data_IF_354048430531
#
_entry.id   IF_354048430531
#
_cell.length_a   1.000
_cell.length_b   1.000
_cell.length_c   1.000
_cell.angle_alpha   90.00
_cell.angle_beta   90.00
_cell.angle_gamma   90.00
#
_symmetry.space_group_name_H-M   'P 1'
#
loop_
_entity.id
_entity.type
_entity.pdbx_description
1 polymer ?
#
# COMPACT_ATOMS: atom_id res chain seq x y z
N UNK A 1 7.50 -19.91 5.33
CA UNK A 1 6.35 -20.31 4.47
C UNK A 1 6.88 -18.58 3.41
N UNK A 2 6.97 -18.29 2.20
CA UNK A 2 6.80 -17.23 1.31
C UNK A 2 6.16 -16.92 0.89
N UNK A 3 4.92 -16.15 0.84
CA UNK A 3 3.82 -15.91 0.57
C UNK A 3 3.97 -15.40 -0.78
N UNK A 4 2.99 -15.13 -1.76
CA UNK A 4 2.65 -14.11 -3.05
C UNK A 4 2.18 -13.10 -3.08
N UNK A 5 2.74 -11.86 -3.40
CA UNK A 5 2.00 -10.77 -3.47
C UNK A 5 1.77 -10.62 -4.87
N UNK A 6 0.73 -10.07 -4.91
CA UNK A 6 0.47 -9.54 -6.17
C UNK A 6 -0.02 -8.00 -5.94
N UNK A 7 0.85 -7.02 -6.72
CA UNK A 7 0.90 -5.58 -6.59
C UNK A 7 -0.53 -5.39 -8.19
N UNK A 8 -1.29 -4.75 -7.66
CA UNK A 8 -2.35 -4.14 -8.62
C UNK A 8 -1.75 -2.66 -8.93
N UNK A 9 -1.23 -2.70 -10.45
CA UNK A 9 -1.31 -0.99 -10.56
C UNK A 9 -2.41 -0.77 -11.82
N UNK A 10 -2.97 0.17 -11.06
CA UNK A 10 -4.30 1.02 -11.56
C UNK A 10 -3.83 2.61 -12.18
N UNK A 11 -2.36 1.98 -13.69
CA UNK A 11 -2.26 3.12 -14.25
C UNK A 11 -2.57 3.12 -15.51
N UNK A 12 -2.98 4.86 -16.29
CA UNK A 12 -3.62 4.27 -17.30
C UNK A 12 -2.45 4.02 -18.49
N UNK A 13 -1.08 3.56 -18.14
CA UNK A 13 -0.11 2.65 -19.39
C UNK A 13 -0.17 1.09 -18.86
N UNK A 14 -1.48 0.60 -18.62
CA UNK A 14 -1.69 -1.02 -18.12
C UNK A 14 -0.58 -2.07 -18.30
N UNK A 15 0.94 -2.31 -18.04
CA UNK A 15 1.62 -3.51 -18.04
C UNK A 15 1.32 -4.45 -16.69
N UNK A 16 -0.09 -5.14 -16.23
CA UNK A 16 -0.37 -5.77 -15.60
C UNK A 16 -0.27 -5.76 -14.38
N UNK A 17 -0.54 -6.79 -13.77
CA UNK A 17 -0.09 -6.68 -12.28
C UNK A 17 1.56 -7.39 -11.85
N UNK A 18 2.22 -6.95 -11.27
CA UNK A 18 3.27 -7.51 -10.64
C UNK A 18 3.05 -8.78 -9.71
N UNK A 19 4.02 -9.64 -10.00
CA UNK A 19 3.66 -11.00 -8.88
C UNK A 19 5.10 -11.21 -8.08
N UNK A 20 5.27 -10.78 -6.58
CA UNK A 20 6.81 -11.14 -6.30
C UNK A 20 6.02 -12.31 -5.24
N UNK A 21 7.49 -13.07 -5.08
CA UNK A 21 7.58 -14.01 -4.14
C UNK A 21 8.33 -14.46 -3.73
N UNK A 22 9.48 -14.06 -3.82
CA UNK A 22 10.54 -13.37 -3.15
C UNK A 22 10.83 -11.86 -2.15
N UNK A 23 12.04 -11.67 -1.50
CA UNK A 23 12.09 -10.30 -1.02
C UNK A 23 12.92 -9.53 -2.22
N UNK A 24 13.87 -10.04 -2.84
CA UNK A 24 14.32 -8.99 -4.36
C UNK A 24 13.13 -9.03 -5.28
N UNK A 25 12.12 -9.55 -5.58
CA UNK A 25 10.65 -9.77 -6.01
C UNK A 25 9.68 -8.65 -5.62
N UNK A 26 10.13 -8.60 -4.35
CA UNK A 26 9.01 -7.53 -3.91
C UNK A 26 9.93 -6.10 -3.72
N UNK A 27 11.20 -5.89 -3.57
CA UNK A 27 12.06 -5.19 -4.37
C UNK A 27 12.17 -4.24 -5.13
N UNK A 28 12.15 -5.11 -5.98
CA UNK A 28 12.12 -4.85 -7.52
C UNK A 28 10.39 -4.18 -7.97
N UNK A 29 10.00 -4.70 -6.74
CA UNK A 29 7.76 -4.10 -7.51
C UNK A 29 8.41 -2.92 -6.97
N UNK A 30 8.66 -2.28 -5.75
CA UNK A 30 8.58 -1.16 -4.88
C UNK A 30 9.47 -0.09 -5.84
N UNK A 31 10.39 -0.40 -5.85
CA UNK A 31 11.40 0.02 -7.08
C UNK A 31 10.42 0.69 -8.80
N UNK A 32 9.79 -0.03 -9.12
CA UNK A 32 8.76 -0.13 -10.10
C UNK A 32 7.82 1.16 -9.73
N UNK A 33 7.06 0.69 -8.71
CA UNK A 33 6.19 1.24 -8.09
C UNK A 33 6.74 2.99 -7.93
N UNK A 34 7.76 3.51 -6.73
CA UNK A 34 8.19 4.41 -6.50
C UNK A 34 8.43 4.95 -7.81
N UNK A 35 9.49 4.22 -8.88
CA UNK A 35 9.99 5.21 -10.44
C UNK A 35 8.18 5.59 -11.10
N UNK A 36 7.29 5.05 -10.71
CA UNK A 36 6.27 5.18 -11.69
C UNK A 36 5.19 5.84 -10.62
N UNK A 37 5.20 6.85 -9.29
CA UNK A 37 4.42 7.34 -8.59
C UNK A 37 3.71 8.44 -9.11
N UNK A 38 4.36 9.56 -10.02
CA UNK A 38 3.41 10.75 -10.58
C UNK A 38 2.53 9.93 -11.85
N UNK A 39 2.40 8.66 -12.34
CA UNK A 39 1.48 8.60 -13.74
C UNK A 39 0.62 7.92 -12.98
N UNK A 40 0.32 7.48 -11.76
CA UNK A 40 -0.68 6.50 -11.46
C UNK A 40 -2.20 7.54 -11.21
N UNK A 41 -3.30 6.96 -11.97
CA UNK A 41 -4.67 7.27 -11.92
C UNK A 41 -4.99 7.21 -10.23
N UNK A 42 -5.06 5.49 -9.93
CA UNK A 42 -5.24 4.80 -8.62
C UNK A 42 -4.38 4.75 -8.05
N UNK A 43 -4.08 4.55 -6.09
CA UNK A 43 -3.07 4.06 -5.67
C UNK A 43 -3.32 2.48 -5.70
N UNK A 44 -1.31 2.14 -6.40
CA UNK A 44 -0.79 0.78 -5.91
C UNK A 44 -1.67 0.20 -4.96
N UNK A 45 -2.30 -1.07 -5.23
CA UNK A 45 -2.34 -2.37 -4.56
C UNK A 45 -1.63 -3.53 -3.86
N UNK A 46 -1.44 -4.02 -2.80
CA UNK A 46 -0.76 -5.64 -2.70
C UNK A 46 -1.94 -6.28 -1.98
N UNK A 47 -1.70 -7.38 -2.56
CA UNK A 47 -2.49 -8.07 -1.93
C UNK A 47 -1.77 -9.67 -1.93
N UNK A 48 -1.86 -10.69 -0.96
CA UNK A 48 -1.54 -11.98 -0.76
C UNK A 48 -2.40 -13.13 -1.45
N UNK A 49 -1.41 -13.62 -2.25
CA UNK A 49 -2.70 -14.41 -3.23
C UNK A 49 -3.49 -16.01 -2.43
N UNK A 50 -2.45 -16.31 -1.34
CA UNK A 50 -2.71 -17.71 -0.25
C UNK A 50 -3.83 -17.31 0.73
N UNK A 51 -4.68 -15.78 0.95
CA UNK A 51 -5.73 -15.76 1.83
C UNK A 51 -6.22 -15.78 1.31
N UNK A 52 -7.93 -16.05 2.29
CA UNK A 52 -8.73 -16.04 1.96
C UNK A 52 -9.68 -15.14 1.38
N UNK A 53 -10.65 -15.54 0.21
CA UNK A 53 -11.31 -14.40 -1.10
C UNK A 53 -13.06 -15.00 -0.45
N UNK A 54 -13.94 -13.96 -0.41
CA UNK A 54 -15.50 -14.04 -0.36
C UNK A 54 -16.51 -13.58 -1.17
N UNK A 55 -16.80 -13.85 -1.12
CA UNK A 55 -18.29 -13.94 -2.07
C UNK A 55 -18.40 -14.44 -3.61
N UNK A 56 -18.99 -14.35 -4.62
CA UNK A 56 -19.06 -14.68 -5.70
C UNK A 56 -18.31 -13.66 -6.17
N UNK A 57 -17.37 -12.96 -5.94
CA UNK A 57 -16.68 -12.00 -7.09
C UNK A 57 -15.07 -11.68 -6.61
N UNK A 58 -15.19 -13.30 -5.42
CA UNK A 58 -13.72 -13.38 -4.93
C UNK A 58 -12.93 -12.12 -4.26
N UNK A 59 -13.80 -11.52 -3.69
CA UNK A 59 -13.00 -9.95 -3.31
C UNK A 59 -11.86 -10.45 -2.15
N UNK A 60 -10.75 -9.70 -2.18
CA UNK A 60 -9.49 -10.13 -0.92
C UNK A 60 -10.05 -9.65 0.34
N UNK A 61 -9.87 -10.90 1.03
CA UNK A 61 -10.23 -10.21 2.83
C UNK A 61 -9.22 -9.46 3.43
N UNK A 62 -8.36 -8.80 2.97
CA UNK A 62 -7.40 -7.67 3.46
C UNK A 62 -6.44 -6.70 1.77
N UNK A 63 -5.72 -5.71 2.09
CA UNK A 63 -4.78 -5.29 1.30
C UNK A 63 -3.98 -4.27 1.55
N UNK A 64 -3.13 -3.65 1.30
CA UNK A 64 -2.48 -2.81 1.47
C UNK A 64 -2.61 -1.92 0.44
N UNK A 65 -2.94 -0.39 0.62
CA UNK A 65 -2.66 0.32 -0.85
C UNK A 65 -1.26 1.60 -0.31
N UNK A 66 -0.94 1.82 -1.31
CA UNK A 66 0.62 2.65 -1.38
C UNK A 66 0.04 4.19 -1.98
N UNK A 67 0.24 5.00 -1.37
CA UNK A 67 0.92 6.16 -2.28
C UNK A 67 1.79 6.93 -2.04
N UNK A 68 2.92 7.50 -3.18
CA UNK A 68 3.85 7.94 -2.88
C UNK A 68 4.16 9.59 -3.56
N UNK A 69 4.94 10.40 -2.58
CA UNK A 69 4.98 11.76 -2.80
C UNK A 69 6.51 12.06 -3.60
N UNK A 70 6.92 11.74 -4.63
CA UNK A 70 7.87 11.80 -5.43
C UNK A 70 9.06 13.04 -4.97
N UNK A 71 8.18 14.30 -4.83
CA UNK A 71 8.67 15.54 -4.55
C UNK A 71 9.47 15.87 -2.67
N UNK A 72 8.81 15.17 -2.28
CA UNK A 72 8.88 14.98 -0.67
C UNK A 72 9.66 13.66 -0.11
N UNK A 73 10.21 12.70 -1.13
CA UNK A 73 10.52 11.20 -0.93
C UNK A 73 9.99 10.82 0.34
N UNK A 74 8.25 10.75 -0.02
CA UNK A 74 7.56 10.15 1.64
C UNK A 74 6.49 9.37 0.89
N UNK A 75 5.77 8.62 1.45
CA UNK A 75 4.77 7.48 1.31
C UNK A 75 3.57 7.66 2.16
N UNK A 76 2.53 6.90 2.05
CA UNK A 76 1.57 6.55 2.82
C UNK A 76 0.80 5.45 2.72
N UNK A 77 0.70 4.43 3.64
CA UNK A 77 -0.04 3.22 4.23
C UNK A 77 -1.50 3.45 3.96
N UNK A 78 -2.62 2.52 3.28
CA UNK A 78 -3.70 2.13 3.79
C UNK A 78 -3.80 0.60 3.82
N UNK A 79 -3.83 0.10 4.87
CA UNK A 79 -4.38 -1.06 5.29
C UNK A 79 -5.61 -1.34 5.45
N UNK A 80 -6.18 -3.06 4.81
CA UNK A 80 -7.61 -3.23 5.46
C UNK A 80 -7.68 -4.72 5.49
N UNK A 81 -8.19 -5.16 6.83
CA UNK A 81 -8.23 -6.65 7.25
C UNK A 81 -9.25 -7.02 7.17
N UNK A 82 -9.71 -8.53 7.46
CA UNK A 82 -10.64 -9.28 7.44
C UNK A 82 -11.60 -8.54 8.31
N UNK A 83 -12.67 -8.33 8.08
CA UNK A 83 -13.73 -7.48 8.66
C UNK A 83 -14.54 -6.26 8.16
N UNK A 84 -13.48 -5.53 7.08
CA UNK A 84 -13.15 -4.48 6.79
C UNK A 84 -14.17 -3.12 7.42
N UNK A 85 -13.89 -3.36 9.12
CA UNK A 85 -14.68 -2.65 10.45
C UNK A 85 -13.67 -1.04 9.85
N UNK A 86 -12.75 -0.54 9.71
CA UNK A 86 -12.06 0.54 9.23
C UNK A 86 -10.89 0.23 8.27
N UNK A 87 -10.41 1.13 7.37
CA UNK A 87 -8.98 1.29 7.35
C UNK A 87 -8.17 1.62 8.12
N UNK A 88 -6.77 1.18 8.32
CA UNK A 88 -5.85 1.93 9.12
C UNK A 88 -4.92 2.65 8.30
N UNK A 89 -4.56 3.85 8.27
CA UNK A 89 -3.51 4.49 7.70
C UNK A 89 -2.44 4.52 8.09
N UNK A 90 -1.17 4.45 7.79
CA UNK A 90 0.12 5.19 8.70
C UNK A 90 0.09 6.53 9.22
N UNK A 91 0.90 6.22 10.40
CA UNK A 91 1.20 6.95 11.16
C UNK A 91 2.88 7.35 11.70
N UNK A 92 2.93 8.92 11.63
CA UNK A 92 4.60 9.33 12.01
C UNK A 92 4.15 10.81 13.03
N UNK A 93 5.06 10.42 14.03
CA UNK A 93 5.70 11.74 14.65
C UNK A 93 5.94 13.22 13.67
N UNK A 94 6.39 12.71 12.55
CA UNK A 94 7.33 13.38 11.82
C UNK A 94 6.33 13.84 10.50
N UNK A 95 5.09 14.78 10.68
CA UNK A 95 3.83 15.13 9.73
C UNK A 95 5.13 15.71 8.68
N UNK A 96 4.89 15.65 7.08
CA UNK A 96 5.02 16.11 6.50
C UNK A 96 3.80 16.73 5.16
N UNK A 97 3.88 18.25 6.06
CA UNK A 97 2.23 18.53 5.07
C UNK A 97 1.77 19.51 4.27
N UNK A 98 3.53 19.44 3.39
CA UNK A 98 3.35 19.80 2.07
C UNK A 98 3.29 18.47 1.15
N UNK A 99 3.32 17.22 1.65
CA UNK A 99 3.07 15.86 0.50
C UNK A 99 2.02 15.83 0.17
N UNK A 100 1.96 15.69 -1.39
CA UNK A 100 0.52 15.24 -1.79
C UNK A 100 0.37 13.70 -1.65
N UNK A 101 0.04 13.32 -0.66
CA UNK A 101 -0.59 12.00 -0.21
C UNK A 101 -1.96 11.74 -0.32
N UNK A 102 -2.67 10.69 -0.83
CA UNK A 102 -4.06 10.30 -1.10
C UNK A 102 -4.21 8.97 -0.77
N UNK A 103 -5.33 8.55 0.13
CA UNK A 103 -6.07 7.49 0.25
C UNK A 103 -6.49 6.76 -1.34
N UNK A 104 -7.10 7.75 -1.79
CA UNK A 104 -7.78 7.82 -3.52
C UNK A 104 -7.27 8.73 -3.88
N UNK A 105 -6.47 8.53 -5.11
CA UNK A 105 -5.84 9.38 -5.77
C UNK A 105 -7.46 9.71 -6.98
N UNK A 106 -8.13 9.30 -7.49
CA UNK A 106 -9.32 9.86 -8.46
C UNK A 106 -10.12 10.51 -7.69
N UNK A 107 -10.59 10.08 -6.36
CA UNK A 107 -11.14 11.12 -5.65
C UNK A 107 -10.58 12.12 -5.07
N UNK A 108 -9.71 12.37 -4.98
CA UNK A 108 -8.57 13.14 -4.52
C UNK A 108 -8.77 13.18 -2.72
N UNK A 109 -9.05 12.23 -2.58
CA UNK A 109 -8.88 11.71 -0.82
C UNK A 109 -7.59 12.27 0.10
N UNK A 110 -7.32 12.93 0.94
CA UNK A 110 -6.06 13.18 0.80
C UNK A 110 -5.99 12.18 2.05
N UNK A 111 -4.77 11.81 2.57
CA UNK A 111 -4.31 11.16 3.73
C UNK A 111 -3.97 12.37 5.03
N UNK A 112 -4.24 11.90 6.28
CA UNK A 112 -3.83 13.01 7.27
C UNK A 112 -2.58 13.09 7.33
N UNK A 113 -1.97 14.51 7.28
CA UNK A 113 -1.10 15.09 7.49
C UNK A 113 0.64 14.44 8.36
N UNK A 114 -0.13 13.66 9.30
CA UNK A 114 1.06 12.59 9.69
C UNK A 114 0.72 10.91 9.56
N UNK A 115 0.42 11.11 8.29
CA UNK A 115 0.12 9.63 7.81
C UNK A 115 1.68 9.42 6.90
N UNK A 116 2.19 10.29 6.29
CA UNK A 116 3.95 10.04 5.78
C UNK A 116 4.88 9.74 6.61
N UNK A 117 5.20 8.53 5.75
CA UNK A 117 6.23 7.43 6.09
C UNK A 117 7.19 7.63 5.06
N UNK A 118 8.67 7.40 5.41
CA UNK A 118 9.78 7.02 4.93
C UNK A 118 9.74 6.56 3.29
N UNK A 119 10.81 5.91 2.71
CA UNK A 119 10.47 5.42 1.59
C UNK A 119 10.96 4.17 2.01
N UNK A 120 11.70 4.05 3.43
CA UNK A 120 12.60 2.79 4.00
C UNK A 120 11.44 2.03 4.48
N UNK A 121 10.49 2.84 5.14
CA UNK A 121 9.50 2.39 6.32
C UNK A 121 8.12 2.06 5.30
N UNK A 122 8.30 2.52 4.28
CA UNK A 122 7.45 1.93 3.18
C UNK A 122 8.07 0.03 3.10
N UNK A 123 9.30 0.16 2.70
CA UNK A 123 9.80 -0.99 2.13
C UNK A 123 10.04 -2.04 2.87
N UNK A 124 10.24 -1.53 4.48
CA UNK A 124 9.80 -2.42 5.13
C UNK A 124 9.05 -2.71 5.84
N UNK A 125 7.76 -1.99 5.77
CA UNK A 125 6.65 -2.70 5.99
C UNK A 125 5.83 -3.53 4.73
N UNK A 126 6.12 -3.20 3.56
CA UNK A 126 5.65 -4.31 2.61
C UNK A 126 6.36 -5.38 2.89
N UNK A 127 7.70 -5.65 3.28
CA UNK A 127 8.33 -6.82 3.41
C UNK A 127 7.95 -7.57 4.45
N UNK A 128 7.54 -6.85 5.21
CA UNK A 128 6.52 -7.75 6.86
C UNK A 128 5.44 -8.04 5.96
N UNK A 129 4.19 -7.38 4.97
CA UNK A 129 3.31 -7.28 4.72
C UNK A 129 3.33 -8.68 4.33
N UNK A 130 4.46 -8.84 3.34
CA UNK A 130 4.64 -10.01 2.30
C UNK A 130 5.21 -11.40 3.48
N UNK A 131 5.87 -10.97 4.09
CA UNK A 131 6.28 -12.27 5.18
C UNK A 131 5.20 -12.61 6.18
N UNK A 132 4.32 -11.76 6.54
CA UNK A 132 3.66 -12.40 7.21
C UNK A 132 1.97 -12.75 7.06
N UNK A 133 2.02 -12.92 5.63
CA UNK A 133 0.97 -13.23 5.07
C UNK A 133 -0.21 -12.47 5.22
N UNK A 134 0.16 -11.15 4.75
CA UNK A 134 -1.16 -9.84 4.94
C UNK A 134 -1.11 -8.88 5.62
N UNK A 135 -1.00 -9.42 7.23
CA UNK A 135 -1.32 -8.75 8.22
C UNK A 135 -0.76 -7.98 8.13
N UNK A 136 -1.27 -6.07 8.99
CA UNK A 136 -0.82 -5.29 9.04
C UNK A 136 0.27 -5.48 9.74
N UNK A 137 1.44 -4.52 9.22
CA UNK A 137 2.92 -4.48 9.59
C UNK A 137 2.83 -4.17 10.84
N UNK A 138 3.82 -4.45 11.70
CA UNK A 138 4.59 -3.95 12.80
C UNK A 138 5.43 -3.14 13.01
N UNK A 139 6.12 -2.83 11.64
CA UNK A 139 7.14 -1.64 11.80
C UNK A 139 7.09 -0.44 11.56
N UNK A 140 5.53 -0.11 10.97
CA UNK A 140 5.13 1.34 11.09
C UNK A 140 3.88 1.31 12.19
N UNK A 141 3.90 2.54 12.51
CA UNK A 141 2.50 2.97 13.22
C UNK A 141 1.47 2.85 12.62
N UNK A 142 0.21 3.14 13.39
CA UNK A 142 -0.98 3.26 12.47
C UNK A 142 -2.36 3.94 13.17
N UNK A 143 -3.20 4.35 12.50
CA UNK A 143 -4.43 5.40 13.24
C UNK A 143 -5.51 4.90 12.21
N UNK A 144 -6.71 5.00 12.81
CA UNK A 144 -7.96 4.61 11.93
C UNK A 144 -7.99 5.95 11.34
N UNK A 145 -8.49 5.72 9.71
CA UNK A 145 -9.40 7.02 9.09
C UNK A 145 -10.22 6.38 8.67
N UNK A 146 -11.45 7.51 8.41
CA UNK A 146 -12.41 7.62 7.81
C UNK A 146 -12.65 7.28 6.46
N UNK A 147 -12.91 6.18 5.62
CA UNK A 147 -13.39 5.76 4.89
C UNK A 147 -11.91 5.84 3.67
N UNK A 148 -12.49 5.37 2.16
CA UNK A 148 -11.33 5.16 1.42
C UNK A 148 -12.33 6.62 -0.10
#
# INVERSE_FOLDING_TARGET
MTYTVKFGLQSQSDRGPIIARTAEEVDAALDRIIAAAPTYNHNPSAFVLERPRFGRLQVPDHGLKIDIDPTHHVAALAWVGPGFDCPWVSKSDRPVPEASLHKDIGAANPFPDDAAITLDQLRAAVHEFHESGGHRPTCVRWQEAEGF
#
